data_IF_362096055249
#
_entry.id   IF_362096055249
#
_cell.length_a   1.000
_cell.length_b   1.000
_cell.length_c   1.000
_cell.angle_alpha   90.00
_cell.angle_beta   90.00
_cell.angle_gamma   90.00
#
_symmetry.space_group_name_H-M   'P 1'
#
loop_
_entity.id
_entity.type
_entity.pdbx_description
1 polymer ?
#
# COMPACT_ATOMS: atom_id res chain seq x y z
N UNK A 1 -13.22 2.18 -5.00
CA UNK A 1 -11.95 0.87 -4.51
C UNK A 1 -12.80 0.94 -2.98
N UNK A 2 -13.54 0.20 -2.45
CA UNK A 2 -14.45 0.41 -0.82
C UNK A 2 -13.19 0.59 0.13
N UNK A 3 -13.74 1.41 1.31
CA UNK A 3 -12.65 1.38 2.19
C UNK A 3 -12.70 0.36 3.22
N UNK A 4 -13.93 -0.86 3.01
CA UNK A 4 -14.07 -2.07 3.79
C UNK A 4 -12.77 -3.03 2.76
N UNK A 5 -13.02 -2.91 1.77
CA UNK A 5 -12.16 -3.96 1.00
C UNK A 5 -10.71 -3.43 0.94
N UNK A 6 -10.37 -2.49 1.37
CA UNK A 6 -8.79 -1.80 1.37
C UNK A 6 -8.69 -2.28 2.97
N UNK A 7 -8.96 -2.00 3.97
CA UNK A 7 -8.94 -2.55 4.86
C UNK A 7 -8.54 -4.29 5.32
N UNK A 8 -9.45 -4.78 4.85
CA UNK A 8 -9.82 -6.07 4.80
C UNK A 8 -8.41 -6.72 4.01
N UNK A 9 -7.63 -5.67 2.98
CA UNK A 9 -6.24 -6.29 2.47
C UNK A 9 -5.43 -5.53 2.71
N UNK A 10 -5.50 -4.17 3.72
CA UNK A 10 -4.29 -4.17 4.82
C UNK A 10 -3.95 -5.31 5.86
N UNK A 11 -5.44 -5.98 6.68
CA UNK A 11 -5.03 -6.67 7.58
C UNK A 11 -4.72 -8.25 6.47
N UNK A 12 -5.02 -8.71 5.59
CA UNK A 12 -4.55 -9.90 5.22
C UNK A 12 -2.40 -9.71 4.73
N UNK A 13 -2.15 -8.61 4.40
CA UNK A 13 -1.31 -8.43 3.59
C UNK A 13 -0.12 -8.06 4.89
N UNK A 14 -0.26 -7.60 5.98
CA UNK A 14 0.12 -7.89 7.22
C UNK A 14 0.54 -9.38 8.01
N UNK A 15 -0.53 -10.14 7.92
CA UNK A 15 -0.71 -11.35 8.32
C UNK A 15 0.44 -11.96 7.38
N UNK A 16 0.20 -12.03 6.31
CA UNK A 16 1.51 -12.31 5.37
C UNK A 16 2.89 -12.04 5.48
N UNK A 17 2.86 -10.15 5.75
CA UNK A 17 4.50 -10.23 6.02
C UNK A 17 5.10 -10.70 7.62
N UNK A 18 4.57 -11.12 8.22
CA UNK A 18 4.59 -11.61 9.87
C UNK A 18 5.59 -12.88 9.36
N UNK A 19 4.83 -13.79 8.25
CA UNK A 19 5.53 -14.74 8.05
C UNK A 19 6.62 -14.89 6.82
N UNK A 20 6.85 -13.68 6.57
CA UNK A 20 8.22 -13.48 5.20
C UNK A 20 8.99 -13.32 5.39
N UNK A 21 10.19 -13.91 4.71
CA UNK A 21 11.53 -13.16 4.87
C UNK A 21 11.42 -11.40 5.16
N UNK A 22 12.70 -11.18 6.10
CA UNK A 22 12.82 -9.73 6.32
C UNK A 22 12.76 -8.82 5.24
N UNK A 23 13.22 -8.70 3.92
CA UNK A 23 13.18 -8.56 2.85
C UNK A 23 11.53 -8.47 1.91
N UNK A 24 11.03 -9.56 2.38
CA UNK A 24 9.34 -9.54 1.24
C UNK A 24 8.69 -8.86 2.63
N UNK A 25 8.71 -8.94 3.90
CA UNK A 25 8.00 -8.42 4.94
C UNK A 25 8.05 -7.07 4.53
N UNK A 26 9.28 -6.27 4.54
CA UNK A 26 9.25 -4.63 4.06
C UNK A 26 8.79 -3.87 3.00
N UNK A 27 8.30 -5.62 2.16
CA UNK A 27 7.61 -4.95 0.71
C UNK A 27 6.29 -5.05 1.13
N UNK A 28 5.67 -5.80 2.12
CA UNK A 28 4.31 -6.27 2.28
C UNK A 28 3.73 -5.36 2.97
N UNK A 29 4.31 -4.69 4.32
CA UNK A 29 4.29 -3.54 5.33
C UNK A 29 4.16 -2.48 4.32
N UNK A 30 5.08 -1.87 3.39
CA UNK A 30 4.45 -0.98 2.83
C UNK A 30 3.50 -0.76 2.13
N UNK A 31 3.17 -2.19 1.15
CA UNK A 31 1.67 -2.39 0.77
C UNK A 31 0.46 -2.49 1.66
N UNK A 32 0.66 -3.09 2.95
CA UNK A 32 -0.56 -2.58 3.49
C UNK A 32 -1.12 -1.50 4.19
N UNK A 33 0.67 -0.19 4.27
CA UNK A 33 0.59 0.90 4.37
C UNK A 33 -0.26 2.09 3.03
N UNK A 34 0.20 1.46 1.78
CA UNK A 34 -0.67 2.21 0.86
C UNK A 34 -1.99 1.88 0.95
N UNK A 35 -2.69 0.55 1.35
CA UNK A 35 -4.24 0.10 1.27
C UNK A 35 -4.75 0.92 2.97
N UNK A 36 -4.70 1.22 3.68
CA UNK A 36 -4.55 1.98 4.92
C UNK A 36 -5.19 3.52 4.62
N UNK A 37 -3.79 4.00 3.61
CA UNK A 37 -4.00 5.62 3.31
C UNK A 37 -4.65 5.52 2.35
N UNK A 38 -5.61 4.99 1.43
CA UNK A 38 -6.74 4.63 0.82
C UNK A 38 -8.24 4.67 1.54
N UNK A 39 -8.08 4.33 2.69
CA UNK A 39 -9.17 4.19 3.35
C UNK A 39 -9.83 5.48 3.95
N UNK A 40 -10.47 5.52 3.26
CA UNK A 40 -11.25 7.89 3.85
C UNK A 40 -10.75 8.67 2.85
N UNK A 41 -10.14 8.45 1.63
CA UNK A 41 -9.84 9.50 0.62
C UNK A 41 -10.31 9.32 -0.37
N UNK A 42 -11.09 10.13 -1.12
CA UNK A 42 -12.19 10.15 -2.34
C UNK A 42 -11.45 9.84 -2.94
N UNK A 43 -11.64 9.35 -4.47
CA UNK A 43 -10.79 8.39 -5.36
C UNK A 43 -10.33 9.18 -6.31
N UNK A 44 -10.99 10.74 -6.76
CA UNK A 44 -10.34 11.53 -7.11
C UNK A 44 -8.92 12.16 -6.75
N UNK A 45 -8.25 11.63 -5.52
CA UNK A 45 -7.17 12.23 -5.37
C UNK A 45 -5.77 11.25 -5.31
N UNK A 46 -6.31 9.59 -5.44
CA UNK A 46 -5.76 8.90 -5.75
C UNK A 46 -4.78 8.46 -7.07
N UNK A 47 -5.26 9.31 -8.31
CA UNK A 47 -4.82 9.29 -9.39
C UNK A 47 -3.27 9.71 -9.14
N UNK A 48 -3.11 11.37 -8.98
CA UNK A 48 -1.89 11.94 -8.66
C UNK A 48 -0.77 11.09 -7.87
N UNK A 49 -1.39 10.66 -6.90
CA UNK A 49 -0.26 10.16 -5.63
C UNK A 49 0.36 8.59 -6.27
N UNK A 50 -0.79 8.08 -6.65
CA UNK A 50 0.39 6.72 -7.69
C UNK A 50 1.28 7.01 -8.52
N UNK A 51 1.36 7.73 -9.21
CA UNK A 51 2.09 8.18 -9.99
C UNK A 51 3.54 8.80 -9.50
N UNK A 52 3.14 9.53 -8.45
CA UNK A 52 4.31 10.41 -7.68
C UNK A 52 4.80 9.22 -6.90
N UNK A 53 4.97 8.51 -6.12
CA UNK A 53 5.44 7.36 -5.26
C UNK A 53 6.48 6.44 -6.24
N UNK A 54 5.78 6.53 -7.80
CA UNK A 54 6.62 5.59 -8.52
C UNK A 54 7.49 6.63 -9.55
N UNK A 55 7.92 7.20 -9.02
CA UNK A 55 8.50 8.31 -9.85
C UNK A 55 9.90 9.54 -9.24
N UNK A 56 10.01 8.42 -7.82
CA UNK A 56 11.71 8.91 -7.63
C UNK A 56 12.27 7.56 -7.03
N UNK A 57 12.45 6.62 -8.51
CA UNK A 57 13.51 5.74 -8.60
C UNK A 57 14.53 5.64 -10.06
N UNK A 58 14.25 7.41 -10.84
CA UNK A 58 15.41 7.54 -11.49
C UNK A 58 16.03 8.58 -11.92
N UNK A 59 17.19 8.58 -10.60
CA UNK A 59 18.04 9.55 -10.47
C UNK A 59 19.35 8.47 -10.21
N UNK A 60 19.95 8.05 -11.42
CA UNK A 60 21.11 7.80 -11.06
C UNK A 60 21.51 7.51 -12.85
#
# INVERSE_FOLDING_TARGET
MDDEFCRERARTVRELAEQADPFIKKRLLQLAANYERRVGQPETEIALTCWHVGRLSRAA
#
